data_IF_146847128280
#
_entry.id   IF_146847128280
#
_cell.length_a   1.000
_cell.length_b   1.000
_cell.length_c   1.000
_cell.angle_alpha   90.00
_cell.angle_beta   90.00
_cell.angle_gamma   90.00
#
_symmetry.space_group_name_H-M   'P 1'
#
loop_
_entity.id
_entity.type
_entity.pdbx_description
1 polymer ?
#
# COMPACT_ATOMS: atom_id res chain seq x y z
N UNK A 1 7.97 3.34 -27.51
CA UNK A 1 6.74 2.80 -26.55
C UNK A 1 6.50 1.84 -26.27
N UNK A 2 7.03 0.79 -26.46
CA UNK A 2 6.63 -0.64 -25.62
C UNK A 2 7.85 -0.41 -24.52
N UNK A 3 9.00 0.42 -24.78
CA UNK A 3 10.00 -0.12 -24.15
C UNK A 3 10.01 1.43 -22.44
N UNK A 4 9.19 2.55 -23.50
CA UNK A 4 8.63 3.42 -22.01
C UNK A 4 7.99 3.09 -21.57
N UNK A 5 7.15 2.50 -21.50
CA UNK A 5 5.99 2.00 -20.81
C UNK A 5 6.70 0.62 -19.76
N UNK A 6 7.70 -0.30 -20.07
CA UNK A 6 8.34 -1.17 -19.49
C UNK A 6 9.01 -0.24 -18.43
N UNK A 7 9.97 0.88 -18.63
CA UNK A 7 10.44 1.63 -17.88
C UNK A 7 10.07 2.20 -17.01
N UNK A 8 8.93 3.07 -17.37
CA UNK A 8 7.81 3.88 -16.56
C UNK A 8 7.47 2.79 -15.43
N UNK A 9 6.97 1.45 -15.64
CA UNK A 9 6.60 0.79 -14.60
C UNK A 9 7.69 0.47 -13.63
N UNK A 10 8.70 -0.08 -13.85
CA UNK A 10 9.96 -0.17 -12.84
C UNK A 10 10.56 1.23 -12.33
N UNK A 11 10.53 2.09 -12.83
CA UNK A 11 10.56 3.17 -11.68
C UNK A 11 9.22 3.15 -10.59
N UNK A 12 7.98 2.99 -10.91
CA UNK A 12 6.95 3.08 -10.02
C UNK A 12 7.29 1.92 -8.97
N UNK A 13 7.55 0.59 -9.26
CA UNK A 13 8.27 0.00 -8.68
C UNK A 13 9.03 -0.28 -7.35
N UNK A 14 10.07 0.57 -8.53
CA UNK A 14 11.43 1.27 -7.21
C UNK A 14 10.75 2.11 -6.30
N UNK A 15 10.49 3.06 -6.40
CA UNK A 15 9.87 4.13 -5.94
C UNK A 15 8.70 3.59 -4.57
N UNK A 16 7.91 2.13 -4.92
CA UNK A 16 7.21 1.48 -3.87
C UNK A 16 7.95 1.04 -2.58
N UNK A 17 7.24 1.95 -1.34
CA UNK A 17 7.56 2.00 -0.23
C UNK A 17 7.18 0.28 0.61
N UNK A 18 7.95 -1.00 0.66
CA UNK A 18 7.32 -1.62 1.15
C UNK A 18 7.60 -1.82 2.85
N UNK A 19 6.27 -2.48 3.71
CA UNK A 19 5.78 -2.23 4.99
C UNK A 19 6.29 -3.50 5.53
N UNK A 20 6.64 -3.90 6.95
CA UNK A 20 6.72 -4.91 7.44
C UNK A 20 5.33 -5.38 7.75
N UNK A 21 5.51 -6.37 7.65
CA UNK A 21 3.77 -7.26 8.34
C UNK A 21 4.08 -7.63 9.82
N UNK A 22 3.35 -7.17 10.50
CA UNK A 22 3.45 -7.21 12.12
C UNK A 22 2.96 -8.76 12.75
N UNK A 23 2.31 -9.60 11.36
CA UNK A 23 1.93 -10.88 12.05
C UNK A 23 2.84 -12.05 11.24
N UNK A 24 3.63 -11.78 9.72
CA UNK A 24 4.51 -12.57 9.66
C UNK A 24 6.22 -12.30 9.73
N UNK A 25 6.19 -10.92 9.83
CA UNK A 25 7.20 -10.30 10.15
C UNK A 25 8.06 -10.09 8.45
N UNK A 26 7.34 -10.29 7.62
CA UNK A 26 8.46 -10.17 6.51
C UNK A 26 8.10 -8.55 5.66
N UNK A 27 8.82 -7.72 5.34
CA UNK A 27 9.00 -6.28 4.64
C UNK A 27 8.09 -6.80 3.44
N UNK A 28 7.02 -6.35 3.30
CA UNK A 28 5.88 -6.40 2.04
C UNK A 28 5.28 -5.69 2.10
N UNK A 29 4.83 -5.78 0.33
CA UNK A 29 4.03 -4.69 -0.57
C UNK A 29 2.18 -5.14 0.29
N UNK A 30 1.40 -4.16 1.09
CA UNK A 30 -0.01 -4.60 1.63
C UNK A 30 -1.05 -3.84 0.58
N UNK A 31 -1.96 -5.26 -0.20
CA UNK A 31 -2.99 -4.78 -1.20
C UNK A 31 -3.87 -3.67 -0.41
N UNK A 32 -4.27 -2.85 -0.73
CA UNK A 32 -5.75 -1.38 -0.57
C UNK A 32 -6.92 -2.62 -1.05
N UNK A 33 -7.93 -3.31 0.63
CA UNK A 33 -8.97 -3.70 0.18
C UNK A 33 -10.19 -3.33 -0.34
N UNK A 34 -10.37 -2.50 1.12
CA UNK A 34 -11.24 -1.71 1.15
C UNK A 34 -11.38 -0.15 1.67
N UNK A 35 -12.16 0.58 1.50
CA UNK A 35 -11.83 1.63 2.69
C UNK A 35 -13.06 1.80 3.64
N UNK A 36 -12.41 1.30 4.86
CA UNK A 36 -13.58 1.38 6.51
C UNK A 36 -14.09 2.98 6.35
N UNK A 37 -13.67 3.67 6.78
CA UNK A 37 -14.21 5.19 7.28
C UNK A 37 -13.11 6.33 6.80
N UNK A 38 -13.99 7.33 6.34
CA UNK A 38 -13.36 8.93 5.99
C UNK A 38 -13.34 9.52 7.05
N UNK A 39 -12.22 10.58 7.10
CA UNK A 39 -12.12 11.34 8.14
C UNK A 39 -11.96 12.86 7.56
N UNK A 40 -12.05 13.33 8.25
CA UNK A 40 -11.54 15.26 7.81
C UNK A 40 -10.39 15.29 6.95
N UNK A 41 -9.24 14.68 7.47
CA UNK A 41 -8.06 14.84 7.29
C UNK A 41 -7.22 12.95 7.16
N UNK A 42 -7.56 12.00 7.59
CA UNK A 42 -7.37 10.66 7.32
C UNK A 42 -8.32 9.39 6.59
N UNK A 43 -7.59 8.75 5.75
CA UNK A 43 -8.79 7.63 5.60
C UNK A 43 -8.42 6.52 6.46
N UNK A 44 -9.37 5.52 6.85
CA UNK A 44 -9.00 4.08 7.44
C UNK A 44 -9.34 3.21 6.27
N UNK A 45 -8.60 2.52 5.75
CA UNK A 45 -8.31 1.51 4.87
C UNK A 45 -8.51 0.00 5.72
N UNK A 46 -8.96 -1.10 5.35
CA UNK A 46 -8.46 -2.27 5.22
C UNK A 46 -7.27 -2.98 4.31
N UNK A 47 -6.23 -3.68 4.80
CA UNK A 47 -5.05 -3.75 4.02
C UNK A 47 -4.65 -5.03 4.41
N UNK A 48 -4.16 -6.12 3.02
CA UNK A 48 -4.15 -7.17 3.17
C UNK A 48 -2.38 -7.42 3.06
N UNK A 49 -1.90 -8.13 3.74
CA UNK A 49 -0.28 -8.99 3.72
C UNK A 49 -0.42 -10.16 2.00
N UNK A 50 0.72 -9.15 1.09
CA UNK A 50 0.78 -10.50 0.04
C UNK A 50 1.58 -11.49 0.32
N UNK A 51 2.32 -11.10 1.24
CA UNK A 51 3.04 -12.78 1.92
C UNK A 51 1.72 -13.93 2.61
N UNK A 52 1.28 -13.49 3.40
CA UNK A 52 0.44 -14.09 4.94
C UNK A 52 -0.96 -14.03 4.70
N UNK A 53 -1.37 -13.16 3.88
CA UNK A 53 -2.78 -13.02 3.46
C UNK A 53 -3.51 -12.28 4.98
N UNK A 54 -2.87 -12.11 6.02
CA UNK A 54 -3.25 -11.36 7.46
C UNK A 54 -4.04 -10.43 6.96
N UNK A 55 -5.13 -9.49 7.51
CA UNK A 55 -5.85 -8.00 7.38
C UNK A 55 -5.18 -7.23 8.69
N UNK A 56 -5.61 -5.97 8.27
CA UNK A 56 -5.20 -5.00 9.05
C UNK A 56 -5.81 -4.04 8.82
N UNK A 57 -6.28 -2.90 9.85
CA UNK A 57 -6.42 -1.65 9.61
C UNK A 57 -5.27 -0.80 9.06
N UNK A 58 -5.01 0.15 8.44
CA UNK A 58 -4.30 1.43 8.54
C UNK A 58 -4.83 3.07 7.93
N UNK A 59 -4.31 3.50 8.74
CA UNK A 59 -4.56 4.77 8.90
C UNK A 59 -3.83 5.63 7.72
N UNK A 60 -4.31 6.23 6.59
CA UNK A 60 -3.62 7.27 5.42
C UNK A 60 -3.93 7.87 6.22
N UNK A 61 -3.19 9.30 5.70
CA UNK A 61 -3.13 10.45 6.58
C UNK A 61 -3.53 11.32 4.87
N UNK A 62 -4.48 11.84 4.64
CA UNK A 62 -4.13 12.80 3.30
C UNK A 62 -3.81 14.13 3.91
N UNK A 63 -2.49 14.52 3.40
CA UNK A 63 -1.86 15.37 3.47
C UNK A 63 -2.68 17.00 3.08
N UNK A 64 -3.31 17.16 3.66
CA UNK A 64 -3.87 19.01 2.97
C UNK A 64 -3.10 20.17 2.68
N UNK A 65 -2.59 20.03 1.31
CA UNK A 65 -1.76 21.07 1.25
C UNK A 65 -2.01 22.27 1.57
#
# INVERSE_FOLDING_TARGET
>A
MKDDELQFLQEQLEATELLPCAICGEETLHAHIEVLERYAHATELLMECTVCGSRRTWMHLNSVG
#
